data_IF_566380261085
#
_entry.id   IF_566380261085
#
_cell.length_a   1.000
_cell.length_b   1.000
_cell.length_c   1.000
_cell.angle_alpha   90.00
_cell.angle_beta   90.00
_cell.angle_gamma   90.00
#
_symmetry.space_group_name_H-M   'P 1'
#
loop_
_entity.id
_entity.type
_entity.pdbx_description
1 polymer ?
#
# COMPACT_ATOMS: atom_id res chain seq x y z
N UNK A 1 -7.61 -9.12 36.13
CA UNK A 1 -6.62 -8.08 35.37
C UNK A 1 -6.04 -8.60 34.06
N UNK A 2 -6.05 -8.23 33.41
CA UNK A 2 -5.67 -9.02 32.14
C UNK A 2 -4.25 -7.92 32.03
N UNK A 3 -3.29 -8.90 31.82
CA UNK A 3 -1.90 -7.69 31.50
C UNK A 3 -1.79 -7.54 29.96
N UNK A 4 -1.71 -6.19 29.88
CA UNK A 4 -1.12 -5.48 28.92
C UNK A 4 0.23 -5.75 27.98
N UNK A 5 0.14 -6.31 27.17
CA UNK A 5 1.40 -6.52 26.40
C UNK A 5 2.06 -5.24 27.01
N UNK A 6 3.93 -5.58 27.20
CA UNK A 6 4.58 -4.67 27.65
C UNK A 6 5.23 -3.62 26.15
N UNK A 7 4.83 -2.42 26.19
CA UNK A 7 5.28 -1.53 24.67
C UNK A 7 6.70 -1.49 24.22
N UNK A 8 7.06 -2.64 24.69
CA UNK A 8 8.72 -2.56 24.40
C UNK A 8 8.75 -3.44 22.96
N UNK A 9 7.91 -4.59 22.51
CA UNK A 9 7.52 -5.05 21.26
C UNK A 9 7.24 -4.34 19.67
N UNK A 10 7.09 -3.79 19.71
CA UNK A 10 7.11 -2.45 18.96
C UNK A 10 8.61 -2.65 17.61
N UNK A 11 8.48 -3.36 16.70
CA UNK A 11 9.62 -3.92 15.75
C UNK A 11 10.00 -2.37 15.21
N UNK A 12 11.29 -1.58 15.34
CA UNK A 12 11.62 -0.26 15.09
C UNK A 12 10.79 -0.40 13.67
N UNK A 13 10.49 1.38 13.50
CA UNK A 13 9.85 1.77 12.72
C UNK A 13 10.80 1.45 11.36
N UNK A 14 10.70 1.70 10.29
CA UNK A 14 11.29 0.94 9.27
C UNK A 14 11.91 2.48 8.97
N UNK A 15 13.37 2.48 8.36
CA UNK A 15 14.24 3.55 8.30
C UNK A 15 13.84 4.31 7.07
N UNK A 16 12.98 3.93 6.34
CA UNK A 16 12.71 4.82 4.51
C UNK A 16 11.31 4.48 4.60
N UNK A 17 10.64 5.55 3.83
CA UNK A 17 9.11 6.18 3.08
C UNK A 17 9.32 6.02 1.70
N UNK A 18 8.40 5.83 1.08
CA UNK A 18 8.23 5.41 -0.49
C UNK A 18 6.96 6.50 -0.55
N UNK A 19 7.06 7.66 -1.31
CA UNK A 19 5.93 8.22 -1.70
C UNK A 19 5.00 7.22 -3.47
N UNK A 20 4.39 6.92 -3.29
CA UNK A 20 3.22 6.39 -3.86
C UNK A 20 2.73 6.95 -5.28
N UNK A 21 2.44 6.09 -6.04
CA UNK A 21 2.15 6.66 -7.62
C UNK A 21 0.65 6.70 -7.79
N UNK A 22 -0.05 6.63 -6.22
CA UNK A 22 -1.74 6.08 -6.97
C UNK A 22 -2.27 7.32 -6.10
N UNK A 23 -1.71 7.72 -5.10
CA UNK A 23 -2.22 9.08 -4.22
C UNK A 23 -1.18 10.06 -3.61
N UNK A 24 -0.38 10.01 -3.99
CA UNK A 24 1.01 10.37 -3.79
C UNK A 24 1.34 10.40 -2.07
N UNK A 25 0.92 10.36 -1.41
CA UNK A 25 0.72 9.70 -0.07
C UNK A 25 2.30 9.26 0.44
N UNK A 26 2.62 9.68 1.37
CA UNK A 26 4.05 8.78 2.04
C UNK A 26 3.78 7.65 2.99
N UNK A 27 4.36 6.63 2.79
CA UNK A 27 4.10 5.41 3.71
C UNK A 27 5.53 4.75 4.23
N UNK A 28 5.33 4.27 5.22
CA UNK A 28 6.71 3.91 5.77
C UNK A 28 6.96 2.09 5.24
N UNK A 29 7.82 1.82 4.68
CA UNK A 29 8.14 0.48 3.73
C UNK A 29 9.27 -0.16 3.89
N UNK A 30 9.45 -0.88 3.76
CA UNK A 30 10.35 -2.22 3.75
C UNK A 30 11.14 -2.88 2.19
N UNK A 31 12.42 -2.61 2.21
CA UNK A 31 12.52 -2.59 0.79
C UNK A 31 13.41 -4.50 0.52
N UNK A 32 13.48 -4.86 -0.20
CA UNK A 32 14.23 -6.20 -0.44
C UNK A 32 14.81 -6.75 -2.02
N UNK A 33 16.07 -6.44 -2.22
CA UNK A 33 16.56 -6.88 -3.60
C UNK A 33 16.46 -8.33 -3.81
N UNK A 34 15.74 -8.30 -5.25
CA UNK A 34 15.56 -9.84 -5.86
C UNK A 34 16.43 -9.53 -7.25
N UNK A 35 16.64 -11.27 -7.42
CA UNK A 35 17.60 -11.47 -8.43
C UNK A 35 18.53 -10.71 -9.24
N UNK A 36 19.67 -10.23 -7.76
CA UNK A 36 20.61 -10.07 -7.79
C UNK A 36 20.78 -8.22 -7.93
N UNK A 37 19.91 -7.73 -7.63
CA UNK A 37 19.28 -6.48 -7.71
C UNK A 37 18.41 -5.86 -9.33
N UNK A 38 17.97 -7.05 -10.08
CA UNK A 38 17.23 -6.04 -11.16
C UNK A 38 15.81 -6.16 -11.08
N UNK A 39 15.28 -6.59 -9.76
CA UNK A 39 14.09 -6.17 -9.05
C UNK A 39 14.47 -5.57 -7.81
N UNK A 40 13.49 -4.30 -7.27
CA UNK A 40 13.17 -3.95 -5.85
C UNK A 40 11.91 -4.01 -5.66
N UNK A 41 11.81 -5.41 -4.66
CA UNK A 41 10.83 -5.54 -4.09
C UNK A 41 10.39 -4.34 -2.57
N UNK A 42 8.88 -3.57 -2.54
CA UNK A 42 8.96 -2.50 -1.70
C UNK A 42 7.58 -3.36 -1.18
N UNK A 43 7.93 -3.49 0.19
CA UNK A 43 6.53 -4.00 1.09
C UNK A 43 6.39 -2.65 1.67
N UNK A 44 5.20 -2.63 1.97
CA UNK A 44 4.48 -2.00 2.95
C UNK A 44 4.30 -1.80 4.26
N UNK A 45 4.49 -1.14 5.69
CA UNK A 45 4.25 -1.16 6.88
C UNK A 45 2.70 -0.78 6.68
N UNK A 46 2.48 -1.94 8.44
CA UNK A 46 0.69 -1.45 8.28
C UNK A 46 -0.28 -2.06 7.54
N UNK A 47 0.45 -2.33 5.93
CA UNK A 47 -0.54 -2.62 4.75
C UNK A 47 -0.43 -4.61 5.03
N UNK A 48 -1.01 -4.71 4.01
CA UNK A 48 -1.10 -6.67 3.64
C UNK A 48 -0.26 -6.34 2.21
N UNK A 49 0.35 -7.34 2.55
CA UNK A 49 1.73 -8.03 1.42
C UNK A 49 0.48 -7.89 0.35
N UNK A 50 -0.68 -7.42 0.45
CA UNK A 50 -1.46 -7.33 -1.41
C UNK A 50 -0.70 -6.20 -1.99
N UNK A 51 -0.69 -5.22 -1.00
CA UNK A 51 -0.10 -4.03 -1.70
C UNK A 51 1.54 -4.08 -2.09
N UNK A 52 2.29 -4.81 -1.90
CA UNK A 52 3.57 -4.78 -2.20
C UNK A 52 3.81 -4.94 -3.41
N UNK A 53 5.12 -4.47 -4.07
CA UNK A 53 5.20 -3.85 -5.35
C UNK A 53 6.55 -4.07 -5.83
N UNK A 54 6.33 -4.76 -6.93
CA UNK A 54 8.10 -5.68 -7.48
C UNK A 54 8.39 -4.26 -8.43
N UNK A 55 9.29 -3.61 -8.65
CA UNK A 55 9.63 -2.61 -9.45
C UNK A 55 10.76 -3.37 -10.39
N UNK A 56 11.11 -3.56 -11.60
CA UNK A 56 12.13 -4.33 -12.63
C UNK A 56 12.72 -3.15 -13.25
N UNK A 57 13.91 -3.23 -13.05
CA UNK A 57 15.03 -2.10 -13.19
C UNK A 57 15.31 -2.31 -15.07
N UNK A 58 14.64 -3.06 -15.94
CA UNK A 58 14.20 -2.94 -17.34
C UNK A 58 13.32 -2.54 -17.51
N UNK A 59 12.31 -1.98 -16.50
CA UNK A 59 10.93 -1.29 -17.05
C UNK A 59 11.13 0.17 -17.19
N UNK A 60 12.64 0.57 -16.90
CA UNK A 60 12.87 2.15 -17.01
C UNK A 60 13.52 2.32 -18.35
N UNK A 61 13.15 3.54 -19.10
CA UNK A 61 13.44 3.91 -20.61
C UNK A 61 13.98 5.19 -20.75
N UNK A 62 13.85 6.16 -19.09
CA UNK A 62 14.79 7.45 -19.62
C UNK A 62 15.08 7.83 -18.38
N UNK A 63 16.08 8.78 -18.27
CA UNK A 63 16.53 9.03 -16.69
C UNK A 63 16.22 10.02 -16.22
N UNK A 64 14.62 10.46 -16.41
CA UNK A 64 13.74 11.42 -15.86
C UNK A 64 12.95 10.56 -14.84
N UNK A 65 12.41 9.07 -15.80
CA UNK A 65 11.60 8.29 -14.77
C UNK A 65 12.30 7.53 -13.51
N UNK A 66 13.74 7.33 -14.18
CA UNK A 66 14.70 6.87 -12.90
C UNK A 66 14.81 8.05 -11.99
N UNK A 67 14.91 9.34 -11.95
CA UNK A 67 14.90 10.68 -11.02
C UNK A 67 13.64 10.66 -10.75
N UNK A 68 12.48 9.99 -10.75
CA UNK A 68 11.37 10.94 -10.58
C UNK A 68 11.12 9.65 -9.76
N UNK A 69 11.43 8.39 -9.89
CA UNK A 69 11.51 6.92 -8.57
C UNK A 69 12.41 7.39 -7.60
N UNK A 70 13.57 7.59 -8.18
CA UNK A 70 14.34 7.83 -7.01
C UNK A 70 13.83 9.00 -5.85
N UNK A 71 13.48 10.16 -6.45
CA UNK A 71 12.22 11.07 -5.46
C UNK A 71 11.86 10.80 -4.70
N UNK A 72 11.00 9.51 -4.59
CA UNK A 72 9.82 9.48 -4.03
C UNK A 72 10.12 7.73 -2.92
N UNK A 73 12.01 8.30 -2.74
CA UNK A 73 11.95 7.86 -1.77
C UNK A 73 13.27 8.64 -0.80
N UNK A 74 12.70 8.69 0.75
CA UNK A 74 13.72 9.03 1.88
C UNK A 74 13.55 8.60 2.85
N UNK A 75 14.42 8.87 3.73
CA UNK A 75 14.28 8.59 5.41
C UNK A 75 13.03 8.88 5.99
N UNK A 76 12.80 8.10 6.92
CA UNK A 76 11.54 7.89 7.34
C UNK A 76 11.41 9.46 8.44
N UNK A 77 10.14 10.47 8.11
CA UNK A 77 9.82 11.61 9.06
C UNK A 77 9.59 11.41 10.44
N UNK A 78 10.32 11.40 11.62
CA UNK A 78 10.02 11.92 12.57
C UNK A 78 8.98 12.69 12.83
N UNK A 79 7.62 11.76 14.25
CA UNK A 79 6.86 12.95 14.21
C UNK A 79 7.28 13.96 15.69
N UNK A 80 6.94 14.89 14.93
CA UNK A 80 7.26 15.82 16.52
C UNK A 80 6.85 15.84 17.86
N UNK A 81 7.37 15.83 18.68
CA UNK A 81 6.87 15.40 20.06
C UNK A 81 6.34 16.88 20.72
N UNK A 82 5.60 17.42 21.34
CA UNK A 82 4.80 18.92 21.99
C UNK A 82 5.88 19.66 22.51
N UNK A 83 7.54 18.91 22.82
CA UNK A 83 8.71 19.95 22.99
C UNK A 83 9.13 20.36 21.89
N UNK A 84 8.95 19.70 20.89
CA UNK A 84 9.95 20.01 20.04
C UNK A 84 9.29 21.17 18.56
N UNK A 85 7.92 21.96 18.91
CA UNK A 85 7.43 22.73 18.62
C UNK A 85 8.09 24.12 17.93
N UNK A 86 9.29 24.33 18.87
CA UNK A 86 9.78 25.80 18.85
C UNK A 86 11.02 25.58 17.41
N UNK A 87 11.42 24.08 17.20
CA UNK A 87 11.80 23.85 15.68
C UNK A 87 11.20 23.90 14.61
N UNK A 88 10.09 24.06 15.04
CA UNK A 88 8.81 23.94 13.77
C UNK A 88 9.03 25.63 13.63
N UNK A 89 9.90 26.21 12.07
CA UNK A 89 9.51 27.88 11.82
C UNK A 89 9.25 27.71 10.17
N UNK A 90 9.04 29.39 9.79
CA UNK A 90 8.49 29.52 8.47
C UNK A 90 9.22 29.02 7.51
N UNK A 91 8.89 27.93 6.22
CA UNK A 91 9.99 27.46 5.57
C UNK A 91 10.32 26.01 5.46
N UNK A 92 10.03 25.84 6.94
CA UNK A 92 10.29 23.88 7.45
C UNK A 92 9.00 23.74 6.26
N UNK A 93 10.21 22.18 5.97
CA UNK A 93 9.67 21.46 5.49
C UNK A 93 8.91 20.45 6.09
N UNK A 94 7.41 19.64 5.93
CA UNK A 94 7.02 19.09 6.59
C UNK A 94 6.08 17.75 6.35
N UNK A 95 5.95 17.29 6.77
CA UNK A 95 4.86 15.64 6.30
C UNK A 95 4.00 16.08 7.17
N UNK A 96 2.83 16.50 6.49
CA UNK A 96 1.39 16.36 7.54
C UNK A 96 0.50 15.43 7.21
N UNK A 97 -0.44 15.13 8.50
CA UNK A 97 -1.08 13.76 8.39
C UNK A 97 -2.77 14.62 7.43
N UNK A 98 -3.17 13.71 7.07
CA UNK A 98 -4.70 14.12 6.33
C UNK A 98 -5.62 12.53 7.09
N UNK A 99 -6.50 13.21 7.05
CA UNK A 99 -7.58 12.13 7.57
C UNK A 99 -9.04 12.57 6.94
N UNK A 100 -9.09 11.82 5.37
CA UNK A 100 -10.45 11.67 4.82
C UNK A 100 -11.64 11.48 5.86
N UNK A 101 -12.51 12.02 5.81
CA UNK A 101 -13.94 11.91 6.68
C UNK A 101 -14.04 10.07 7.25
N UNK A 102 -13.80 9.53 6.43
CA UNK A 102 -14.09 7.83 6.35
C UNK A 102 -12.66 6.71 5.71
N UNK A 103 -11.72 7.65 5.58
CA UNK A 103 -10.23 6.75 5.12
C UNK A 103 -9.24 6.89 6.16
N UNK A 104 -8.38 6.26 5.83
CA UNK A 104 -7.27 5.99 6.07
C UNK A 104 -6.19 7.04 6.68
N UNK A 105 -5.72 7.45 7.70
CA UNK A 105 -4.32 8.87 7.52
C UNK A 105 -3.60 8.53 6.95
N UNK A 106 -3.63 9.76 6.11
CA UNK A 106 -1.96 9.47 5.05
C UNK A 106 -1.28 10.73 5.07
N UNK A 107 -0.46 11.28 4.95
CA UNK A 107 0.50 11.70 4.99
C UNK A 107 1.14 12.61 3.64
N UNK A 108 1.31 13.78 3.57
CA UNK A 108 1.65 14.64 3.05
C UNK A 108 2.22 15.65 2.56
N UNK A 109 3.62 15.89 1.54
CA UNK A 109 4.42 17.00 2.16
C UNK A 109 3.70 18.66 2.06
N UNK A 110 4.33 19.30 3.23
CA UNK A 110 4.20 20.92 3.06
C UNK A 110 5.05 22.07 3.40
N UNK A 111 4.63 23.22 2.89
CA UNK A 111 5.59 23.97 3.88
C UNK A 111 5.21 24.72 5.11
N UNK A 112 5.83 25.06 6.47
CA UNK A 112 5.03 25.96 6.96
C UNK A 112 5.39 27.44 6.52
N UNK A 113 4.14 28.01 6.31
CA UNK A 113 4.24 29.19 6.18
C UNK A 113 4.38 30.56 7.15
N UNK A 114 3.28 29.73 8.46
CA UNK A 114 3.46 30.70 9.65
C UNK A 114 3.02 29.77 11.13
N UNK A 115 3.45 30.56 11.93
CA UNK A 115 2.97 29.66 13.02
C UNK A 115 2.56 30.39 14.00
N UNK A 116 1.33 30.11 14.90
CA UNK A 116 0.69 30.99 15.93
C UNK A 116 1.10 30.35 16.86
N UNK A 117 2.22 31.20 17.96
CA UNK A 117 3.01 30.71 19.19
C UNK A 117 2.19 30.82 20.15
N UNK A 118 1.25 29.95 21.03
CA UNK A 118 0.97 30.11 22.50
C UNK A 118 1.73 29.23 23.48
N UNK A 119 1.33 29.97 24.56
CA UNK A 119 1.90 29.58 25.55
C UNK A 119 1.38 28.28 26.40
N UNK A 120 2.25 27.34 26.67
CA UNK A 120 2.30 25.82 26.96
C UNK A 120 2.91 25.35 27.63
N UNK A 121 2.55 23.93 28.24
CA UNK A 121 3.23 23.53 28.82
C UNK A 121 4.30 22.45 27.63
N UNK A 122 5.59 21.47 28.23
CA UNK A 122 6.55 20.54 27.42
C UNK A 122 5.58 19.41 27.05
N UNK A 123 4.40 19.29 27.72
CA UNK A 123 3.67 17.71 27.48
C UNK A 123 2.25 18.23 26.77
N UNK A 124 2.18 19.43 26.50
CA UNK A 124 1.15 19.84 25.63
C UNK A 124 1.08 20.99 24.44
N UNK A 125 0.79 21.08 23.60
CA UNK A 125 1.18 21.98 22.64
C UNK A 125 0.00 22.13 22.34
N UNK A 126 0.17 23.62 22.24
CA UNK A 126 -0.81 24.83 21.56
C UNK A 126 -0.81 25.36 20.54
N UNK A 127 0.29 25.22 20.07
CA UNK A 127 0.60 26.06 18.79
C UNK A 127 -0.27 25.72 17.54
N UNK A 128 -0.31 26.84 16.63
CA UNK A 128 -0.87 26.48 15.31
C UNK A 128 0.16 26.41 14.34
N UNK A 129 0.13 25.56 13.37
CA UNK A 129 1.11 25.96 12.01
C UNK A 129 0.11 26.07 10.92
N UNK A 130 0.43 27.13 9.90
CA UNK A 130 -0.11 27.05 8.79
C UNK A 130 0.82 26.60 8.00
N UNK A 131 0.66 25.67 6.92
CA UNK A 131 0.79 24.86 6.00
C UNK A 131 0.22 25.16 4.50
N UNK A 132 1.27 25.21 4.00
CA UNK A 132 1.48 24.90 2.11
C UNK A 132 1.09 23.52 1.82
N UNK A 133 0.07 23.17 1.08
CA UNK A 133 0.85 21.58 0.72
C UNK A 133 0.64 21.30 -0.61
N UNK A 134 2.17 20.51 -0.88
CA UNK A 134 2.90 21.12 -2.13
C UNK A 134 2.32 19.70 -3.06
N UNK A 135 1.93 18.74 -2.16
CA UNK A 135 0.93 17.56 -2.90
C UNK A 135 -0.23 17.32 -2.59
N UNK A 136 -0.74 15.72 -3.23
CA UNK A 136 -2.27 15.31 -2.44
C UNK A 136 -3.60 16.21 -2.61
N UNK A 137 -4.39 15.89 -2.09
CA UNK A 137 -5.72 16.42 -2.26
C UNK A 137 -6.07 17.60 -1.45
N UNK A 138 -4.82 18.49 -0.76
CA UNK A 138 -5.04 19.82 -0.42
C UNK A 138 -3.86 21.08 -1.25
N UNK A 139 -3.33 19.94 -2.48
CA UNK A 139 -2.52 21.03 -3.40
C UNK A 139 -2.88 22.38 -3.20
N UNK A 140 -1.49 22.99 -3.48
CA UNK A 140 -1.43 24.90 -3.47
C UNK A 140 -2.72 25.56 -2.40
N UNK A 141 -3.12 24.44 -1.45
CA UNK A 141 -4.00 25.13 -0.19
C UNK A 141 -3.18 25.37 1.01
N UNK A 142 -3.94 26.47 1.77
CA UNK A 142 -3.47 26.28 2.69
C UNK A 142 -4.64 25.95 4.28
N UNK A 143 -3.93 25.00 4.78
CA UNK A 143 -4.14 24.28 5.91
C UNK A 143 -3.30 24.12 7.34
N UNK A 144 -4.98 24.80 8.52
CA UNK A 144 -4.13 24.59 9.82
C UNK A 144 -4.06 23.13 10.45
N UNK A 145 -3.25 22.95 10.95
CA UNK A 145 -2.45 21.68 11.54
C UNK A 145 -2.21 22.28 13.29
N UNK A 146 -2.30 20.98 14.01
CA UNK A 146 -1.60 21.16 15.30
C UNK A 146 -0.04 19.86 15.36
N UNK A 147 0.76 20.11 16.29
CA UNK A 147 1.77 19.22 16.14
C UNK A 147 1.80 17.92 16.21
N UNK A 148 1.01 17.60 16.26
CA UNK A 148 0.64 16.12 16.38
C UNK A 148 0.66 15.45 15.18
N UNK A 149 -0.43 16.72 13.85
CA UNK A 149 -0.16 16.15 13.23
C UNK A 149 0.58 16.21 11.77
N UNK A 150 2.17 16.71 12.41
CA UNK A 150 2.69 17.05 11.63
C UNK A 150 4.30 16.22 12.62
N UNK A 151 5.15 15.71 10.85
CA UNK A 151 6.45 15.21 11.06
C UNK A 151 7.55 16.03 10.00
N UNK A 152 8.72 15.77 10.96
CA UNK A 152 9.82 16.48 10.40
C UNK A 152 10.46 15.97 9.01
N UNK A 153 10.32 16.29 7.92
CA UNK A 153 10.98 15.76 6.33
C UNK A 153 12.44 16.14 6.68
N UNK A 154 13.37 15.14 7.05
CA UNK A 154 14.67 15.24 7.04
C UNK A 154 15.49 15.32 6.00
N UNK A 155 16.58 16.11 5.49
CA UNK A 155 17.27 16.39 4.25
C UNK A 155 17.83 15.46 4.21
N UNK A 156 17.70 14.55 2.88
CA UNK A 156 17.92 13.62 2.12
C UNK A 156 19.44 13.70 1.85
N UNK A 157 20.14 13.12 2.84
CA UNK A 157 21.83 13.27 2.70
C UNK A 157 22.46 12.25 1.51
N UNK A 158 21.69 10.89 1.93
CA UNK A 158 21.95 9.61 1.06
C UNK A 158 20.90 9.01 0.62
N UNK A 159 21.11 7.94 -0.32
CA UNK A 159 19.88 7.03 -1.10
C UNK A 159 20.37 5.93 -0.14
N UNK A 160 19.32 5.30 0.16
CA UNK A 160 18.89 3.91 0.86
C UNK A 160 20.36 3.15 -0.04
N UNK A 161 20.77 2.00 0.30
CA UNK A 161 22.01 1.44 -0.35
C UNK A 161 21.27 0.38 -1.33
N UNK A 162 19.97 -0.24 -1.10
CA UNK A 162 19.19 -0.73 -1.88
C UNK A 162 18.82 -0.02 -3.41
N UNK A 163 18.10 0.78 -2.70
CA UNK A 163 17.64 1.97 -4.25
C UNK A 163 18.23 2.18 -4.86
N UNK A 164 19.78 3.07 -4.39
CA UNK A 164 20.83 2.87 -4.95
C UNK A 164 21.34 1.82 -6.20
N UNK A 165 21.65 0.82 -5.62
CA UNK A 165 22.10 -0.14 -6.23
C UNK A 165 20.89 -0.78 -7.33
N UNK A 166 19.36 -0.54 -6.92
CA UNK A 166 18.30 -0.96 -7.80
C UNK A 166 18.62 -0.07 -8.75
N UNK A 167 18.86 1.48 -8.89
CA UNK A 167 18.82 2.45 -9.84
C UNK A 167 20.56 2.17 -10.60
N UNK A 168 21.45 1.78 -9.75
CA UNK A 168 22.93 1.46 -10.89
C UNK A 168 22.16 0.91 -11.88
N UNK A 169 21.85 -0.28 -11.52
CA UNK A 169 21.03 -1.05 -12.43
C UNK A 169 20.34 -0.89 -13.63
N UNK A 170 19.28 -0.49 -13.38
CA UNK A 170 18.12 0.73 -14.48
C UNK A 170 19.12 1.18 -14.85
N UNK A 171 20.34 2.10 -14.77
CA UNK A 171 20.70 3.27 -15.15
C UNK A 171 21.49 2.36 -16.36
N UNK A 172 22.33 1.66 -15.75
CA UNK A 172 23.46 0.23 -17.06
C UNK A 172 22.34 0.02 -18.16
N UNK A 173 20.85 -0.28 -17.88
CA UNK A 173 20.48 -1.05 -18.51
C UNK A 173 19.60 -0.49 -19.64
N UNK A 174 19.05 0.99 -19.10
CA UNK A 174 18.71 1.79 -20.10
C UNK A 174 19.93 2.43 -21.25
N UNK A 175 21.09 2.81 -20.38
CA UNK A 175 22.69 3.00 -21.38
C UNK A 175 22.47 2.18 -22.65
N UNK A 176 22.85 0.47 -22.30
CA UNK A 176 22.52 -0.24 -23.35
C UNK A 176 21.69 -0.20 -24.69
N UNK A 177 20.43 0.06 -23.92
CA UNK A 177 18.97 -0.18 -25.09
C UNK A 177 19.39 1.41 -25.82
N UNK A 178 19.95 2.24 -25.00
CA UNK A 178 19.99 4.00 -25.81
C UNK A 178 21.49 4.37 -25.72
N UNK A 179 22.68 3.46 -26.70
CA UNK A 179 23.82 4.09 -27.07
C UNK A 179 23.85 5.48 -27.82
N UNK A 180 24.71 6.39 -27.29
CA UNK A 180 25.06 7.72 -27.10
C UNK A 180 24.71 7.80 -28.69
N UNK A 181 24.26 8.55 -29.05
CA UNK A 181 24.09 8.87 -30.81
C UNK A 181 26.11 9.62 -31.12
N UNK A 182 26.37 9.02 -31.13
CA UNK A 182 27.59 9.77 -31.84
C UNK A 182 27.66 10.51 -33.02
N UNK A 183 27.81 11.80 -32.72
CA UNK A 183 27.46 13.05 -34.06
C UNK A 183 28.45 12.26 -35.05
N UNK A 184 28.16 11.56 -35.94
CA UNK A 184 29.05 11.58 -37.02
C UNK A 184 27.56 11.24 -38.20
N UNK A 185 27.91 12.59 -39.18
CA UNK A 185 27.18 12.45 -40.21
C UNK A 185 27.57 11.27 -41.46
N UNK A 186 26.21 10.64 -41.60
CA UNK A 186 26.31 9.51 -42.09
C UNK A 186 25.23 8.79 -42.84
N UNK A 187 24.01 9.63 -43.43
CA UNK A 187 22.48 8.94 -44.28
C UNK A 187 22.27 7.70 -44.02
N UNK A 188 21.54 7.41 -43.06
CA UNK A 188 20.74 5.95 -43.34
C UNK A 188 19.06 5.85 -42.89
N UNK A 189 18.31 5.29 -43.79
CA UNK A 189 17.22 5.67 -43.78
C UNK A 189 16.36 5.26 -42.62
N UNK A 190 15.66 6.40 -42.05
CA UNK A 190 14.38 6.44 -41.40
C UNK A 190 13.45 5.12 -41.40
N UNK A 191 13.16 4.40 -41.21
CA UNK A 191 12.61 3.32 -40.14
C UNK A 191 11.46 3.86 -39.37
N UNK A 192 9.97 4.53 -39.82
CA UNK A 192 8.90 5.36 -39.44
C UNK A 192 7.94 4.29 -38.54
N UNK A 193 9.15 4.28 -37.28
CA UNK A 193 7.97 3.67 -36.25
C UNK A 193 7.32 4.50 -35.87
N UNK A 194 5.78 4.23 -36.14
CA UNK A 194 5.02 5.50 -35.48
C UNK A 194 5.21 6.12 -34.15
N UNK A 195 5.28 7.42 -34.26
CA UNK A 195 4.99 8.41 -32.63
C UNK A 195 4.04 7.64 -31.93
N UNK A 196 4.51 7.63 -30.51
CA UNK A 196 3.81 7.55 -29.33
C UNK A 196 4.76 8.58 -28.62
N UNK A 197 4.21 9.94 -28.29
CA UNK A 197 5.41 10.72 -27.09
C UNK A 197 6.05 10.55 -25.96
N UNK A 198 7.06 10.70 -25.69
CA UNK A 198 7.61 10.00 -24.40
C UNK A 198 7.29 9.85 -23.08
N UNK A 199 6.04 10.88 -23.17
CA UNK A 199 5.18 10.68 -21.64
C UNK A 199 4.34 9.74 -21.38
N UNK A 200 4.61 9.76 -20.06
CA UNK A 200 3.71 8.45 -18.95
C UNK A 200 4.10 6.91 -19.16
N UNK A 201 5.35 7.08 -18.81
CA UNK A 201 5.62 4.85 -18.46
C UNK A 201 5.06 5.29 -17.26
N UNK A 202 4.17 4.34 -17.39
CA UNK A 202 3.50 4.13 -15.71
C UNK A 202 3.77 3.14 -15.06
N UNK A 203 5.19 3.76 -14.77
CA UNK A 203 5.71 2.94 -13.66
C UNK A 203 5.10 2.60 -12.04
N UNK A 204 3.94 3.59 -12.47
CA UNK A 204 3.14 2.91 -11.15
C UNK A 204 2.13 1.34 -11.65
N UNK A 205 2.09 1.06 -12.78
CA UNK A 205 1.52 -0.33 -13.07
C UNK A 205 0.42 -0.27 -12.22
N UNK A 206 -0.79 0.86 -12.50
CA UNK A 206 -1.82 0.55 -11.64
C UNK A 206 -2.36 -0.75 -12.09
N UNK A 207 -2.37 -1.93 -11.03
CA UNK A 207 -3.31 -2.66 -10.98
C UNK A 207 -4.66 -1.76 -10.71
N UNK A 208 -5.52 -1.51 -11.36
CA UNK A 208 -6.85 -0.57 -10.80
C UNK A 208 -7.64 -2.19 -9.87
N UNK A 209 -7.05 -2.29 -8.76
CA UNK A 209 -7.91 -3.05 -7.66
C UNK A 209 -9.69 -2.67 -7.73
N UNK A 210 -10.60 -3.07 -7.93
CA UNK A 210 -11.94 -3.04 -8.27
C UNK A 210 -11.92 -3.50 -6.51
N UNK A 211 -13.11 -2.84 -6.00
CA UNK A 211 -13.73 -2.87 -4.33
C UNK A 211 -15.08 -2.73 -4.46
N UNK A 212 -15.78 -4.21 -3.54
CA UNK A 212 -17.34 -4.11 -3.59
C UNK A 212 -17.11 -4.41 -2.36
N UNK A 213 -17.70 -3.06 -1.54
CA UNK A 213 -18.26 -2.68 0.15
C UNK A 213 -19.44 -3.92 0.22
N UNK A 214 -19.17 -4.28 0.92
CA UNK A 214 -20.54 -5.53 1.60
C UNK A 214 -20.67 -5.15 3.10
N UNK A 215 -22.01 -5.24 3.39
CA UNK A 215 -22.74 -4.81 4.76
C UNK A 215 -23.15 -6.13 5.16
N UNK A 216 -23.64 -6.24 6.40
CA UNK A 216 -24.46 -7.23 7.20
C UNK A 216 -24.01 -8.31 7.41
N UNK A 217 -22.69 -8.37 7.72
CA UNK A 217 -21.60 -9.77 7.69
C UNK A 217 -21.71 -9.70 8.77
N UNK A 218 -21.70 -10.75 9.36
CA UNK A 218 -21.49 -11.91 10.70
C UNK A 218 -20.28 -11.41 11.64
N UNK A 219 -20.51 -11.08 12.71
CA UNK A 219 -19.31 -10.57 13.14
C UNK A 219 -17.90 -11.20 13.47
N UNK A 220 -18.37 -12.97 13.59
CA UNK A 220 -17.56 -13.44 13.60
C UNK A 220 -16.66 -14.40 12.66
N UNK A 221 -17.27 -13.67 11.50
CA UNK A 221 -16.81 -14.44 9.97
C UNK A 221 -15.24 -13.93 9.31
N UNK A 222 -14.63 -14.91 9.23
CA UNK A 222 -13.16 -14.42 8.70
C UNK A 222 -13.63 -14.32 7.25
N UNK A 223 -12.14 -13.61 7.10
CA UNK A 223 -12.01 -13.13 5.90
C UNK A 223 -11.48 -14.49 4.45
N UNK A 224 -10.34 -15.32 4.98
CA UNK A 224 -10.10 -16.62 4.55
C UNK A 224 -11.51 -16.95 3.99
N UNK A 225 -12.91 -17.04 4.90
CA UNK A 225 -14.03 -17.81 4.55
C UNK A 225 -15.18 -17.39 3.36
N UNK A 226 -14.97 -16.07 3.38
CA UNK A 226 -15.07 -15.39 1.93
C UNK A 226 -13.85 -15.59 0.87
N UNK A 227 -13.04 -15.00 1.05
CA UNK A 227 -12.30 -15.67 0.35
C UNK A 227 -12.36 -17.28 -0.43
N UNK A 228 -12.22 -18.22 0.42
CA UNK A 228 -12.59 -19.41 0.25
C UNK A 228 -13.58 -19.81 -0.89
N UNK A 229 -15.21 -19.77 0.13
CA UNK A 229 -16.51 -19.36 -0.85
C UNK A 229 -16.73 -18.88 -2.07
N UNK A 230 -15.78 -17.51 -2.23
CA UNK A 230 -15.50 -17.05 -3.98
C UNK A 230 -14.81 -17.55 -4.83
N UNK A 231 -14.02 -18.17 -4.24
CA UNK A 231 -12.92 -19.11 -4.87
C UNK A 231 -13.82 -19.86 -5.87
N UNK A 232 -14.22 -21.17 -4.62
CA UNK A 232 -15.28 -22.35 -4.89
C UNK A 232 -15.97 -21.84 -5.91
N UNK A 233 -16.75 -21.03 -5.92
CA UNK A 233 -18.11 -20.29 -6.56
C UNK A 233 -18.08 -19.49 -7.87
N UNK A 234 -16.89 -18.71 -7.85
CA UNK A 234 -16.89 -18.10 -8.98
C UNK A 234 -15.11 -18.60 -9.69
N UNK A 235 -14.79 -19.47 -8.89
CA UNK A 235 -13.05 -20.06 -9.38
C UNK A 235 -11.79 -18.54 -9.95
N UNK A 236 -12.55 -17.42 -9.11
CA UNK A 236 -11.44 -16.16 -8.97
C UNK A 236 -11.15 -16.15 -7.88
N UNK A 237 -9.36 -15.80 -7.88
CA UNK A 237 -8.73 -15.58 -6.81
C UNK A 237 -9.12 -14.11 -6.09
N UNK A 238 -10.25 -13.55 -4.82
CA UNK A 238 -10.70 -12.74 -4.81
C UNK A 238 -9.85 -12.49 -3.37
N UNK A 239 -9.54 -11.36 -2.68
CA UNK A 239 -8.71 -11.33 -1.27
C UNK A 239 -10.70 -10.52 -0.61
N UNK A 240 -10.36 -10.57 0.71
CA UNK A 240 -12.09 -9.94 1.41
C UNK A 240 -11.02 -9.76 2.91
N UNK A 241 -11.51 -8.30 3.10
CA UNK A 241 -11.23 -7.86 4.97
C UNK A 241 -12.88 -7.73 5.09
N UNK A 242 -12.80 -7.99 6.64
CA UNK A 242 -13.88 -7.39 7.85
C UNK A 242 -13.42 -6.65 8.23
N UNK A 243 -14.17 -5.27 8.12
CA UNK A 243 -13.44 -4.17 8.97
C UNK A 243 -13.52 -4.18 10.48
N UNK A 244 -12.15 -3.66 11.79
CA UNK A 244 -13.30 -3.63 12.97
C UNK A 244 -15.07 -3.08 12.96
N UNK A 245 -15.40 -3.80 13.78
CA UNK A 245 -16.90 -3.61 14.09
C UNK A 245 -17.44 -3.18 15.52
N UNK A 246 -17.59 -2.00 16.28
CA UNK A 246 -18.37 -1.92 17.27
C UNK A 246 -19.15 -2.75 18.19
N UNK A 247 -19.22 -2.67 19.22
CA UNK A 247 -19.87 -4.05 20.49
C UNK A 247 -21.27 -3.58 20.02
N UNK A 248 -21.59 -2.34 19.93
CA UNK A 248 -22.96 -2.11 19.58
C UNK A 248 -24.05 -2.46 18.20
N UNK A 249 -22.57 -2.13 17.08
CA UNK A 249 -23.47 -2.41 15.71
C UNK A 249 -23.97 -3.72 15.59
N UNK A 250 -24.92 -4.00 14.70
CA UNK A 250 -25.46 -5.19 14.43
C UNK A 250 -24.89 -5.80 14.11
N UNK A 251 -24.09 -5.92 12.91
CA UNK A 251 -23.34 -6.25 12.40
C UNK A 251 -21.93 -5.69 11.71
N UNK A 252 -21.22 -6.61 11.00
CA UNK A 252 -19.82 -6.41 10.52
C UNK A 252 -20.01 -5.58 9.10
N UNK A 253 -19.40 -4.92 8.69
CA UNK A 253 -19.15 -4.27 7.35
C UNK A 253 -17.71 -5.07 6.67
N UNK A 254 -17.23 -4.94 4.94
CA UNK A 254 -15.82 -5.53 4.43
C UNK A 254 -15.91 -5.13 3.44
N UNK A 255 -14.94 -5.39 2.73
CA UNK A 255 -14.71 -5.22 0.92
C UNK A 255 -13.78 -6.38 0.37
N UNK A 256 -14.56 -6.83 -0.54
CA UNK A 256 -13.77 -7.60 -1.52
C UNK A 256 -12.83 -6.71 -2.76
N UNK A 257 -11.38 -7.32 -3.12
CA UNK A 257 -11.11 -6.84 -4.00
C UNK A 257 -10.58 -7.99 -5.10
N UNK A 258 -10.92 -7.14 -6.47
CA UNK A 258 -10.30 -8.18 -7.60
C UNK A 258 -9.37 -7.18 -8.46
N UNK A 259 -8.42 -7.55 -9.00
CA UNK A 259 -7.42 -7.39 -9.74
C UNK A 259 -7.48 -6.73 -11.39
N UNK A 260 -9.02 -7.15 -11.58
CA UNK A 260 -9.54 -6.55 -12.96
C UNK A 260 -11.07 -6.09 -13.44
N UNK A 261 -11.43 -5.46 -14.44
CA UNK A 261 -12.52 -5.24 -14.25
C UNK A 261 -13.50 -6.49 -15.39
N UNK A 262 -12.87 -7.54 -15.83
CA UNK A 262 -13.42 -8.69 -16.05
C UNK A 262 -13.97 -9.26 -14.47
N UNK A 263 -12.88 -9.39 -14.01
CA UNK A 263 -13.12 -9.95 -12.48
C UNK A 263 -14.39 -9.72 -11.39
N UNK A 264 -14.39 -7.97 -11.49
CA UNK A 264 -14.97 -6.99 -11.72
C UNK A 264 -16.79 -7.42 -11.55
N UNK A 265 -16.78 -7.43 -12.97
CA UNK A 265 -17.93 -7.60 -13.45
C UNK A 265 -18.53 -9.28 -12.84
N UNK A 266 -17.65 -10.24 -13.11
CA UNK A 266 -17.74 -11.70 -13.04
C UNK A 266 -18.31 -11.66 -11.42
N UNK A 267 -17.86 -11.29 -10.43
CA UNK A 267 -17.90 -10.65 -8.86
C UNK A 267 -19.23 -9.98 -9.08
N UNK A 268 -19.45 -9.38 -9.53
CA UNK A 268 -20.79 -8.72 -9.94
C UNK A 268 -22.49 -9.08 -10.82
N UNK A 269 -21.91 -10.27 -11.67
CA UNK A 269 -22.83 -11.03 -11.96
C UNK A 269 -23.19 -11.93 -10.98
N UNK A 270 -22.42 -12.74 -10.08
CA UNK A 270 -22.22 -13.37 -9.21
C UNK A 270 -23.57 -12.97 -7.93
N UNK A 271 -22.91 -12.02 -7.76
CA UNK A 271 -23.92 -11.20 -6.88
C UNK A 271 -25.15 -10.70 -6.94
N UNK A 272 -25.60 -10.44 -8.10
CA UNK A 272 -26.74 -10.35 -8.50
C UNK A 272 -27.88 -11.30 -8.60
N UNK A 273 -27.26 -12.84 -8.91
CA UNK A 273 -27.89 -13.64 -9.09
C UNK A 273 -28.29 -14.92 -8.29
N UNK A 274 -28.68 -14.92 -7.05
CA UNK A 274 -29.23 -15.74 -5.91
C UNK A 274 -29.24 -17.15 -6.32
N UNK A 275 -29.56 -17.54 -7.72
CA UNK A 275 -30.11 -18.66 -8.31
C UNK A 275 -29.14 -19.79 -8.39
N UNK A 276 -27.85 -19.54 -8.38
CA UNK A 276 -26.81 -20.16 -8.65
C UNK A 276 -26.24 -20.69 -7.10
N UNK A 277 -26.77 -20.56 -6.07
CA UNK A 277 -26.24 -20.78 -4.70
C UNK A 277 -27.22 -22.63 -4.17
N UNK A 278 -27.96 -22.68 -5.21
CA UNK A 278 -29.00 -24.07 -5.17
C UNK A 278 -28.35 -25.34 -5.37
N UNK A 279 -27.94 -26.00 -3.98
CA UNK A 279 -28.02 -27.74 -3.98
C UNK A 279 -26.78 -28.37 -4.01
N UNK A 280 -26.41 -29.28 -3.15
CA UNK A 280 -27.15 -29.43 -1.63
C UNK A 280 -26.27 -29.52 -0.25
N UNK A 281 -26.58 -29.53 0.64
CA UNK A 281 -26.22 -29.33 2.06
C UNK A 281 -25.91 -31.36 2.14
N UNK A 282 -24.78 -31.91 2.02
CA UNK A 282 -24.59 -33.15 2.52
C UNK A 282 -24.66 -33.65 3.90
N UNK A 283 -25.82 -34.17 3.00
CA UNK A 283 -26.83 -35.26 4.81
C UNK A 283 -25.86 -36.21 5.12
N UNK A 284 -25.87 -35.79 6.95
CA UNK A 284 -25.34 -36.57 8.00
C UNK A 284 -25.20 -37.86 7.73
N UNK A 285 -24.47 -38.03 7.49
CA UNK A 285 -24.33 -40.49 7.48
C UNK A 285 -23.86 -40.28 8.95
N UNK A 286 -24.38 -40.64 9.79
CA UNK A 286 -24.00 -41.21 11.05
C UNK A 286 -24.17 -43.20 10.66
N UNK A 287 -22.78 -43.32 10.47
CA UNK A 287 -22.38 -44.64 10.67
C UNK A 287 -22.32 -44.63 12.00
N UNK A 288 -22.91 -45.80 12.62
CA UNK A 288 -23.20 -46.38 13.65
C UNK A 288 -22.23 -47.58 12.95
N UNK A 289 -21.49 -47.91 13.64
CA UNK A 289 -20.59 -49.18 13.63
C UNK A 289 -20.14 -49.57 15.16
N UNK A 290 -21.72 -50.19 16.06
CA UNK A 290 -21.07 -51.65 17.17
C UNK A 290 -21.28 -52.85 16.37
N UNK A 291 -19.99 -53.58 17.06
CA UNK A 291 -19.79 -54.95 16.95
C UNK A 291 -20.72 -55.92 16.70
N UNK A 292 -21.06 -56.52 15.57
CA UNK A 292 -21.89 -57.91 16.16
C UNK A 292 -20.37 -58.83 15.76
N UNK A 293 -20.16 -59.76 17.00
CA UNK A 293 -19.79 -61.21 17.42
C UNK A 293 -20.14 -62.03 16.04
N UNK A 294 -18.69 -62.52 15.22
CA UNK A 294 -18.61 -63.79 14.98
C UNK A 294 -17.82 -64.86 15.52
N UNK A 295 -18.06 -65.39 16.81
CA UNK A 295 -17.70 -66.95 17.03
C UNK A 295 -16.85 -67.72 15.70
N UNK A 296 -15.84 -68.29 16.27
CA UNK A 296 -14.75 -68.95 15.40
C UNK A 296 -15.67 -70.56 15.23
N UNK A 297 -15.47 -71.02 14.43
CA UNK A 297 -15.13 -72.17 14.65
C UNK A 297 -13.78 -72.62 14.03
N UNK A 298 -13.34 -73.76 14.80
CA UNK A 298 -11.81 -74.54 14.19
C UNK A 298 -11.34 -75.27 13.34
N UNK A 299 -10.05 -75.32 13.01
CA UNK A 299 -9.38 -75.89 11.82
C UNK A 299 -9.98 -77.00 11.24
N UNK A 300 -9.38 -77.69 10.22
CA UNK A 300 -9.80 -79.01 9.54
C UNK A 300 -11.14 -79.47 9.32
#
# INVERSE_FOLDING_TARGET
>A
MPRYPNPSSASPSPDIEFRTFDDDAWYSVRLLLLSSGHQLKLMYCHLSDFYDRVFHAKDFRSLEAIQDFRSRFRPASPQLQDSDCGSVTPGTLVCASHSPRDGDVCFYDAIVEAVERKEHSRYKCLCSFMLLSKHGPSEGKMVMKRIESICVVQPTVRVDPKVASFLEIATKHMNRIMPESNANSGDRKIDKCSGKSPQDIDLGGVRKHYMILIENLEKDLQSSSIEDFLQLHTSMSTRACIFPCLPSESYARGAIFVDSEKNLKKLYDFLEDPDQSSYPLEEEKTIKQEAGDPSCPLGN
#
